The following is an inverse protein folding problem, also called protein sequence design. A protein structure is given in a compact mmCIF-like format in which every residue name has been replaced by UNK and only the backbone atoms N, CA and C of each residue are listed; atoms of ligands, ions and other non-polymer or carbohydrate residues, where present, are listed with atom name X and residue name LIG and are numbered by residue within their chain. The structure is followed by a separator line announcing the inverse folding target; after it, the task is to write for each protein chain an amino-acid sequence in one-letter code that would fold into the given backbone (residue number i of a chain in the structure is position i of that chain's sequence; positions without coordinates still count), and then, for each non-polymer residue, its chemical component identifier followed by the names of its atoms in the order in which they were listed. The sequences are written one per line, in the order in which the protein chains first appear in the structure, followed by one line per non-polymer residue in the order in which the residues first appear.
data_IF_703414766239
#
_entry.id   IF_703414766239
#
_cell.length_a   1.000
_cell.length_b   1.000
_cell.length_c   1.000
_cell.angle_alpha   90.00
_cell.angle_beta   90.00
_cell.angle_gamma   90.00
#
_symmetry.space_group_name_H-M   'P 1'
#
loop_
_entity.id
_entity.type
_entity.pdbx_description
1 polymer ?
#
# COMPACT_ATOMS: atom_id res chain seq x y z
N UNK A 1 -1.15 -12.23 20.93
CA UNK A 1 -0.45 -11.82 19.62
C UNK A 1 -1.05 -11.60 18.63
N UNK A 2 -0.79 -13.54 18.39
CA UNK A 2 -1.22 -14.08 16.55
C UNK A 2 -2.75 -13.27 16.53
N UNK A 3 -4.04 -12.83 17.38
CA UNK A 3 -5.08 -12.33 17.04
C UNK A 3 -5.22 -11.14 16.95
N UNK A 4 -4.16 -10.23 17.88
CA UNK A 4 -4.05 -9.01 17.33
C UNK A 4 -3.76 -8.93 15.58
N UNK A 5 -2.35 -9.72 15.50
CA UNK A 5 -2.17 -9.24 13.84
C UNK A 5 -2.86 -9.93 12.91
N UNK A 6 -3.56 -10.84 13.04
CA UNK A 6 -4.48 -11.61 12.38
C UNK A 6 -5.93 -10.19 11.88
N UNK A 7 -6.17 -9.86 13.52
CA UNK A 7 -7.59 -8.78 12.88
C UNK A 7 -7.11 -7.71 12.26
N UNK A 8 -5.40 -7.31 12.52
CA UNK A 8 -5.43 -5.94 11.88
C UNK A 8 -4.67 -6.31 10.53
N UNK A 9 -4.90 -7.42 10.14
CA UNK A 9 -4.40 -7.91 8.51
C UNK A 9 -5.65 -8.08 7.57
N UNK A 10 -6.90 -8.58 8.69
CA UNK A 10 -8.16 -8.36 8.20
C UNK A 10 -8.48 -6.91 7.98
N UNK A 11 -8.47 -6.00 8.73
CA UNK A 11 -8.64 -4.83 8.84
C UNK A 11 -7.93 -4.12 7.27
N UNK A 12 -7.03 -4.09 7.53
CA UNK A 12 -6.16 -3.87 6.09
C UNK A 12 -6.66 -4.35 4.84
N UNK A 13 -7.27 -5.91 5.03
CA UNK A 13 -7.98 -6.40 3.45
C UNK A 13 -9.18 -5.15 3.28
N UNK A 14 -10.04 -5.38 4.50
CA UNK A 14 -11.34 -4.18 3.93
C UNK A 14 -10.96 -2.77 3.82
N UNK A 15 -9.80 -2.01 4.32
CA UNK A 15 -9.49 -0.69 3.82
C UNK A 15 -8.96 -1.01 2.17
N UNK A 16 -8.39 -1.89 2.10
CA UNK A 16 -7.83 -2.03 0.79
C UNK A 16 -9.36 -2.23 -0.09
N UNK A 17 -10.15 -3.17 0.12
CA UNK A 17 -11.12 -3.34 -0.88
C UNK A 17 -11.91 -1.92 -1.08
N UNK A 18 -12.02 -1.51 0.02
CA UNK A 18 -12.65 0.01 0.14
C UNK A 18 -11.62 1.08 -0.95
N UNK A 19 -10.78 1.15 -0.82
CA UNK A 19 -10.12 2.19 -1.52
C UNK A 19 -10.06 1.31 -3.41
N UNK A 20 -10.11 0.25 -3.33
CA UNK A 20 -10.28 -0.21 -5.00
C UNK A 20 -11.53 -0.18 -5.55
N UNK A 21 -12.63 0.27 -4.90
CA UNK A 21 -14.18 0.79 -5.53
C UNK A 21 -13.77 2.26 -5.46
N UNK A 22 -12.86 2.92 -5.27
CA UNK A 22 -12.42 4.47 -5.79
C UNK A 22 -12.25 4.66 -6.82
N UNK A 23 -12.44 5.67 -7.62
CA UNK A 23 -11.42 6.23 -8.85
C UNK A 23 -10.23 6.07 -8.74
N UNK A 24 -9.32 5.75 -9.65
CA UNK A 24 -8.04 5.68 -9.87
C UNK A 24 -7.43 7.26 -10.00
N UNK A 25 -6.80 7.63 -8.50
CA UNK A 25 -6.17 9.03 -8.42
C UNK A 25 -4.76 8.63 -7.63
N UNK A 26 -3.89 10.11 -7.95
CA UNK A 26 -2.19 9.65 -7.54
C UNK A 26 -2.75 9.19 -5.51
N UNK A 27 -3.84 10.36 -4.83
CA UNK A 27 -4.14 9.91 -2.96
C UNK A 27 -4.66 8.13 -3.28
N UNK A 28 -5.54 7.88 -4.08
CA UNK A 28 -5.43 6.26 -3.90
C UNK A 28 -4.20 5.62 -4.16
N UNK A 29 -3.83 5.43 -5.12
CA UNK A 29 -2.47 4.65 -5.57
C UNK A 29 -1.32 4.82 -3.85
N UNK A 30 -1.00 6.19 -3.96
CA UNK A 30 0.08 6.40 -2.49
C UNK A 30 -0.85 5.64 -1.15
N UNK A 31 -1.99 5.59 -0.51
CA UNK A 31 -2.55 5.17 0.29
C UNK A 31 -2.65 3.57 -0.17
N UNK A 32 -3.06 2.93 -0.80
CA UNK A 32 -2.65 1.21 -1.16
C UNK A 32 -1.23 1.14 -1.08
N UNK A 33 -0.38 1.79 -1.73
CA UNK A 33 1.09 1.44 -1.04
C UNK A 33 1.39 1.29 0.26
N UNK A 34 0.91 2.71 0.67
CA UNK A 34 1.11 2.30 2.37
C UNK A 34 0.50 0.84 3.16
N UNK A 35 -0.89 0.78 2.65
CA UNK A 35 -1.21 -0.46 3.47
C UNK A 35 -0.49 -1.67 3.02
N UNK A 36 -0.06 -1.70 1.99
CA UNK A 36 1.10 -2.86 1.71
C UNK A 36 2.15 -2.65 2.09
N UNK A 37 2.95 -1.40 2.86
CA UNK A 37 3.88 -1.47 3.41
C UNK A 37 3.55 -2.04 5.20
N UNK A 38 2.49 -1.57 5.54
CA UNK A 38 1.76 -1.94 6.49
C UNK A 38 1.88 -3.66 6.94
N UNK A 39 0.88 -3.91 5.95
CA UNK A 39 0.80 -5.16 5.41
C UNK A 39 2.33 -5.96 5.55
N UNK A 40 3.27 -5.71 5.36
CA UNK A 40 4.61 -6.41 5.10
C UNK A 40 5.04 -5.53 6.49
N UNK A 41 4.53 -4.99 6.98
CA UNK A 41 5.09 -4.98 8.72
C UNK A 41 4.74 -5.97 9.68
N UNK A 42 3.38 -5.91 9.72
CA UNK A 42 2.67 -7.06 10.11
C UNK A 42 3.25 -8.32 9.99
N UNK A 43 3.63 -8.88 9.01
CA UNK A 43 3.98 -10.40 8.44
C UNK A 43 5.54 -10.53 8.68
N UNK A 44 6.16 -9.59 8.90
CA UNK A 44 7.42 -9.18 9.67
C UNK A 44 7.10 -9.58 10.96
N UNK A 45 6.52 -8.98 11.71
CA UNK A 45 6.02 -9.40 13.23
C UNK A 45 5.65 -11.04 13.69
N UNK A 46 4.75 -11.42 12.72
CA UNK A 46 4.66 -13.05 12.20
C UNK A 46 5.44 -13.80 12.67
N UNK A 47 6.85 -13.73 11.22
CA UNK A 47 7.76 -13.86 10.80
C UNK A 47 8.91 -14.14 12.38
N UNK A 48 8.95 -12.99 13.16
CA UNK A 48 9.81 -12.54 14.41
C UNK A 48 9.30 -14.17 15.45
N UNK A 49 7.79 -14.38 15.13
CA UNK A 49 7.29 -15.31 16.46
C UNK A 49 7.12 -16.60 15.88
N UNK A 50 7.27 -16.82 14.68
CA UNK A 50 7.42 -17.91 14.12
C UNK A 50 8.32 -19.30 14.49
N UNK A 51 7.67 -20.26 15.33
CA UNK A 51 8.42 -21.32 15.77
C UNK A 51 8.70 -22.41 14.71
N UNK A 52 7.88 -22.15 14.07
CA UNK A 52 7.60 -23.40 13.18
C UNK A 52 7.89 -23.29 11.51
N UNK A 53 8.93 -23.62 10.77
CA UNK A 53 9.90 -23.56 9.54
C UNK A 53 9.06 -23.20 8.41
N UNK A 54 7.37 -23.70 8.53
CA UNK A 54 6.52 -23.91 7.29
C UNK A 54 5.90 -22.30 7.37
N UNK A 55 5.78 -21.92 8.36
CA UNK A 55 5.15 -20.67 8.69
C UNK A 55 6.22 -19.51 8.74
N UNK A 56 7.36 -20.10 8.94
CA UNK A 56 8.31 -18.74 8.73
C UNK A 56 8.31 -18.53 7.07
N UNK A 57 8.49 -19.63 6.41
CA UNK A 57 8.87 -19.46 5.34
C UNK A 57 7.74 -18.84 4.20
N UNK A 58 6.37 -19.03 4.73
CA UNK A 58 5.24 -18.55 4.54
C UNK A 58 4.94 -16.91 4.73
N UNK A 59 5.65 -16.55 6.17
CA UNK A 59 5.52 -14.96 6.30
C UNK A 59 6.29 -14.55 5.46
N UNK A 60 7.31 -15.33 5.42
CA UNK A 60 8.51 -14.02 4.71
C UNK A 60 8.33 -13.97 2.76
N UNK A 61 7.44 -15.07 2.35
CA UNK A 61 6.83 -15.08 1.02
C UNK A 61 5.91 -14.07 1.44
N UNK A 62 4.73 -13.77 2.08
CA UNK A 62 3.74 -13.01 2.36
C UNK A 62 4.74 -11.72 2.35
N UNK A 63 5.35 -11.46 3.21
CA UNK A 63 6.22 -9.96 3.55
C UNK A 63 6.55 -9.52 2.05
N UNK A 64 7.20 -10.02 1.35
CA UNK A 64 7.81 -9.78 -0.17
C UNK A 64 6.98 -9.44 -0.61
N UNK A 65 6.26 -10.44 -0.56
CA UNK A 65 4.59 -9.92 -1.74
C UNK A 65 4.17 -8.10 -1.42
N UNK A 66 3.86 -8.29 -0.28
CA UNK A 66 3.47 -7.27 0.02
C UNK A 66 4.41 -5.93 -0.34
N UNK A 67 5.44 -6.10 0.40
CA UNK A 67 6.44 -5.18 -0.57
C UNK A 67 6.42 -4.99 -1.94
N UNK A 68 6.63 -5.86 -2.89
CA UNK A 68 6.72 -5.92 -3.99
C UNK A 68 5.22 -4.92 -4.68
N UNK A 69 3.93 -5.12 -3.73
CA UNK A 69 2.63 -4.77 -4.07
C UNK A 69 2.58 -3.05 -3.48
N UNK A 70 3.42 -2.83 -2.94
CA UNK A 70 3.80 -1.45 -2.73
C UNK A 70 4.39 -0.51 -3.09
N UNK A 71 5.57 -1.38 -3.40
CA UNK A 71 6.42 -0.51 -4.95
C UNK A 71 5.60 -0.44 -6.09
N UNK A 72 4.84 -1.27 -6.59
CA UNK A 72 3.64 -1.33 -7.67
C UNK A 72 3.11 -0.24 -7.42
N UNK A 73 2.57 0.15 -6.97
CA UNK A 73 1.41 0.90 -5.78
C UNK A 73 2.18 2.70 -5.78
N UNK A 74 3.24 2.87 -5.40
CA UNK A 74 4.15 4.09 -5.82
C UNK A 74 4.38 4.39 -6.66
N UNK A 75 4.73 3.48 -7.78
CA UNK A 75 5.13 3.80 -9.44
C UNK A 75 4.19 4.38 -10.18
N UNK A 76 2.12 3.27 -9.55
CA UNK A 76 1.46 3.74 -10.55
C UNK A 76 0.80 5.47 -9.67
N UNK A 77 1.38 5.75 -8.09
CA UNK A 77 1.06 7.09 -7.90
C UNK A 77 1.96 8.23 -8.59
N UNK A 78 3.29 7.75 -8.76
CA UNK A 78 4.26 8.66 -9.20
C UNK A 78 3.33 8.81 -10.76
N UNK A 79 3.53 7.82 -11.39
CA UNK A 79 2.73 7.94 -13.37
C UNK A 79 1.49 8.90 -13.30
N UNK A 80 0.78 8.79 -12.10
CA UNK A 80 -0.26 9.86 -12.10
C UNK A 80 0.22 11.30 -11.91
N UNK A 81 1.31 11.64 -11.28
CA UNK A 81 1.41 12.77 -10.95
C UNK A 81 2.06 13.08 -12.30
N UNK A 82 2.89 12.26 -12.62
CA UNK A 82 3.64 12.55 -13.70
C UNK A 82 3.24 13.49 -14.92
N UNK A 83 1.56 12.70 -15.29
CA UNK A 83 0.47 12.76 -15.75
C UNK A 83 -0.07 14.02 -16.02
N UNK A 84 -0.28 14.40 -14.36
CA UNK A 84 -1.08 15.85 -14.17
C UNK A 84 -0.57 16.97 -14.85
N UNK A 85 -1.66 17.36 -15.71
CA UNK A 85 -0.99 18.34 -16.45
C UNK A 85 -0.33 20.06 -15.68
N UNK A 86 0.56 20.41 -15.84
CA UNK A 86 1.43 21.33 -15.69
C UNK A 86 0.60 22.24 -16.06
N UNK A 87 -0.45 23.01 -14.94
CA UNK A 87 -1.26 24.03 -15.13
C UNK A 87 0.10 25.35 -15.13
N UNK A 88 0.01 25.88 -16.48
CA UNK A 88 1.03 26.92 -16.65
C UNK A 88 0.34 27.96 -15.61
N UNK A 89 2.55 28.61 -15.19
CA UNK A 89 1.77 29.94 -14.07
C UNK A 89 1.09 30.92 -15.13
N UNK A 90 0.99 31.22 -16.33
CA UNK A 90 0.09 31.92 -17.08
C UNK A 90 -1.49 31.80 -17.08
N UNK A 91 -1.77 31.05 -16.90
CA UNK A 91 -3.24 30.63 -16.67
C UNK A 91 -3.72 31.20 -15.21
N UNK A 92 -2.85 31.53 -14.56
CA UNK A 92 -3.32 31.98 -12.84
C UNK A 92 -2.88 33.41 -12.91
N UNK A 93 -2.18 33.85 -13.82
CA UNK A 93 -2.40 35.53 -14.27
C UNK A 93 -2.73 36.08 -14.43
N UNK A 94 -4.15 35.38 -15.65
CA UNK A 94 -5.16 35.75 -16.60
C UNK A 94 -6.46 35.98 -15.74
N UNK A 95 -6.41 36.24 -13.86
CA UNK A 95 -7.19 36.12 -13.02
C UNK A 95 -7.59 37.36 -12.24
N UNK A 96 -6.78 38.39 -12.27
CA UNK A 96 -6.42 39.48 -11.95
C UNK A 96 -7.57 40.50 -11.99
#
# INVERSE_FOLDING_TARGET
MNEQVDAALDELHVERARLMRLPSTHHRSSQLAELAELEAAWWAVLFEHARIRVHWRAALAAQEAARRTATTWRRRAQAQLDRAPAVPAEALGAAA
#
